data_IF_775344166903
#
_entry.id   IF_775344166903
#
_cell.length_a   1.000
_cell.length_b   1.000
_cell.length_c   1.000
_cell.angle_alpha   90.00
_cell.angle_beta   90.00
_cell.angle_gamma   90.00
#
_symmetry.space_group_name_H-M   'P 1'
#
loop_
_entity.id
_entity.type
_entity.pdbx_description
1 polymer ?
#
# COMPACT_ATOMS: atom_id res chain seq x y z
N UNK A 1 -3.58 14.60 -0.69
CA UNK A 1 -3.41 12.80 -0.19
C UNK A 1 -2.12 12.58 -0.51
N UNK A 2 -1.74 11.41 -0.37
CA UNK A 2 -0.60 10.47 -0.56
C UNK A 2 -1.33 9.10 -0.64
N UNK A 3 -1.08 8.69 -2.23
CA UNK A 3 -1.22 7.07 -2.43
C UNK A 3 -0.90 6.56 -1.39
N UNK A 4 -1.52 5.06 -1.21
CA UNK A 4 -0.71 4.06 -0.62
C UNK A 4 -1.11 2.85 -1.74
N UNK A 5 -0.55 1.72 -2.27
CA UNK A 5 -0.41 1.02 -3.10
C UNK A 5 0.75 -0.24 -2.99
N UNK A 6 0.87 -1.66 -3.62
CA UNK A 6 1.93 -2.42 -3.67
C UNK A 6 2.53 -2.48 -4.91
N UNK A 7 3.52 -2.06 -5.07
CA UNK A 7 5.04 -1.44 -5.80
C UNK A 7 3.80 -0.07 -6.24
N UNK A 8 3.56 0.68 -5.49
CA UNK A 8 2.73 2.18 -5.57
C UNK A 8 2.91 2.66 -6.98
N UNK A 9 4.22 2.68 -7.37
CA UNK A 9 4.59 3.55 -8.44
C UNK A 9 3.55 3.47 -10.05
N UNK A 10 3.69 1.78 -9.81
CA UNK A 10 2.69 1.37 -11.13
C UNK A 10 0.91 2.21 -11.17
N UNK A 11 0.34 1.51 -9.65
CA UNK A 11 -1.08 2.68 -9.87
C UNK A 11 -0.67 4.00 -9.84
N UNK A 12 -0.05 4.72 -9.68
CA UNK A 12 -0.09 6.12 -9.32
C UNK A 12 0.35 6.57 -11.08
N UNK A 13 0.74 6.02 -11.70
CA UNK A 13 1.18 6.17 -12.81
C UNK A 13 0.00 6.14 -13.61
N UNK A 14 -1.09 4.69 -13.97
CA UNK A 14 -2.14 4.88 -14.52
C UNK A 14 -3.48 5.76 -14.20
N UNK A 15 -3.35 6.03 -12.45
CA UNK A 15 -3.93 6.90 -12.30
C UNK A 15 -4.10 8.20 -12.69
N UNK A 16 -2.61 8.80 -12.64
CA UNK A 16 -1.98 10.03 -13.35
C UNK A 16 -2.65 9.97 -14.88
N UNK A 17 -2.11 9.08 -15.83
CA UNK A 17 -2.31 9.24 -17.18
C UNK A 17 -3.72 9.10 -16.96
N UNK A 18 -4.47 8.30 -16.70
CA UNK A 18 -6.48 8.72 -16.47
C UNK A 18 -6.99 9.76 -15.91
N UNK A 19 -6.38 10.32 -15.07
CA UNK A 19 -6.43 12.17 -14.92
C UNK A 19 -6.12 12.93 -16.02
N UNK A 20 -5.12 12.48 -16.91
CA UNK A 20 -4.69 13.38 -18.08
C UNK A 20 -5.70 13.52 -18.75
N UNK A 21 -6.00 11.80 -19.31
CA UNK A 21 -7.06 11.77 -20.37
C UNK A 21 -8.29 12.25 -20.01
N UNK A 22 -8.47 12.09 -19.20
CA UNK A 22 -10.17 12.56 -18.19
C UNK A 22 -10.04 14.56 -18.20
N UNK A 23 -9.00 14.96 -18.15
CA UNK A 23 -8.91 16.74 -18.18
C UNK A 23 -9.16 16.77 -16.61
N UNK A 24 -9.09 15.84 -15.82
CA UNK A 24 -9.59 16.37 -14.63
C UNK A 24 -8.68 17.72 -13.95
N UNK A 25 -8.81 18.48 -13.91
CA UNK A 25 -8.21 19.62 -13.02
C UNK A 25 -7.76 19.88 -11.30
N UNK A 26 -8.52 18.67 -10.49
CA UNK A 26 -8.42 18.60 -9.18
C UNK A 26 -8.01 17.57 -8.76
N UNK A 27 -6.83 16.96 -9.17
CA UNK A 27 -6.30 15.61 -8.59
C UNK A 27 -6.06 15.83 -7.19
N UNK A 28 -6.30 14.93 -6.05
CA UNK A 28 -6.11 15.04 -4.54
C UNK A 28 -4.99 14.81 -4.42
N UNK A 29 -4.40 13.80 -5.10
CA UNK A 29 -2.93 13.04 -4.93
C UNK A 29 -1.80 13.98 -5.36
N UNK A 30 -1.30 13.92 -4.31
CA UNK A 30 0.49 14.07 -4.68
C UNK A 30 0.87 13.52 -5.72
N UNK A 31 1.68 14.44 -7.01
CA UNK A 31 1.59 14.14 -8.03
C UNK A 31 2.98 12.80 -8.42
N UNK A 32 3.97 12.72 -7.23
CA UNK A 32 4.75 11.64 -7.36
C UNK A 32 5.24 10.55 -6.49
N UNK A 33 4.96 11.44 -5.02
CA UNK A 33 5.39 10.86 -3.86
C UNK A 33 3.94 10.10 -3.08
N UNK A 34 4.35 8.49 -3.29
CA UNK A 34 3.94 7.37 -2.44
C UNK A 34 3.91 6.89 -1.36
N UNK A 35 3.33 6.15 -0.58
CA UNK A 35 3.52 5.07 0.35
C UNK A 35 3.74 3.54 -0.15
N UNK A 36 4.67 2.92 -0.86
CA UNK A 36 4.88 1.65 -1.30
C UNK A 36 4.68 0.74 -0.21
N UNK A 37 4.29 0.11 -0.12
CA UNK A 37 3.45 -1.40 0.66
C UNK A 37 4.32 -2.37 0.21
N UNK A 38 5.34 -2.62 -0.61
CA UNK A 38 6.27 -3.37 -0.98
C UNK A 38 7.44 -3.14 -0.46
N UNK A 39 8.16 -1.71 -0.13
CA UNK A 39 9.25 -1.55 0.51
C UNK A 39 8.98 -1.69 2.07
N UNK A 40 7.61 -1.05 2.55
CA UNK A 40 7.37 -0.73 4.00
C UNK A 40 7.31 -2.41 4.09
N UNK A 41 6.69 -3.43 3.70
CA UNK A 41 6.44 -5.10 3.90
C UNK A 41 8.30 -5.21 3.96
N UNK A 42 8.88 -4.78 2.80
CA UNK A 42 10.51 -5.17 3.41
C UNK A 42 10.96 -4.76 4.63
N UNK A 43 11.08 -3.76 5.09
CA UNK A 43 11.44 -3.35 6.11
C UNK A 43 10.72 -3.72 7.71
N UNK A 44 9.30 -4.25 7.33
CA UNK A 44 8.64 -4.76 8.66
C UNK A 44 8.40 -6.40 8.87
N UNK A 45 8.64 -6.77 7.93
CA UNK A 45 8.64 -8.45 7.84
C UNK A 45 9.53 -8.84 7.14
N UNK A 46 10.39 -8.66 5.61
CA UNK A 46 11.38 -9.07 5.33
C UNK A 46 10.73 -9.37 3.81
N UNK A 47 9.28 -8.75 3.29
CA UNK A 47 8.59 -9.86 2.53
C UNK A 47 8.35 -8.43 1.51
N UNK A 48 8.13 -8.93 0.25
CA UNK A 48 8.02 -7.27 -0.78
C UNK A 48 6.87 -8.30 -1.61
N UNK A 49 6.41 -9.72 -1.91
CA UNK A 49 5.65 -9.90 -2.49
C UNK A 49 4.32 -9.84 -1.57
N UNK A 50 3.13 -8.94 -1.39
CA UNK A 50 1.52 -9.14 -0.81
C UNK A 50 1.14 -10.11 -0.35
N UNK A 51 1.01 -11.22 -0.86
CA UNK A 51 1.11 -12.30 -0.33
C UNK A 51 1.15 -13.05 0.45
N UNK A 52 2.32 -12.74 0.45
CA UNK A 52 3.64 -13.33 1.90
C UNK A 52 4.14 -12.28 3.08
N UNK A 53 3.83 -10.86 2.64
CA UNK A 53 4.10 -9.90 3.72
C UNK A 53 2.57 -10.13 4.51
N UNK A 54 1.37 -10.06 3.99
CA UNK A 54 0.03 -10.24 4.84
C UNK A 54 -0.26 -12.12 5.06
N UNK A 55 0.74 -12.49 4.99
CA UNK A 55 0.75 -14.13 6.00
C UNK A 55 1.60 -13.96 6.50
N UNK A 56 2.91 -13.24 6.46
CA UNK A 56 3.95 -13.01 7.60
C UNK A 56 3.62 -12.14 8.78
N UNK A 57 2.34 -11.10 8.29
CA UNK A 57 1.73 -10.24 9.33
C UNK A 57 0.85 -10.93 10.07
N UNK A 58 0.75 -12.60 9.61
CA UNK A 58 -0.99 -13.48 10.59
C UNK A 58 -1.94 -13.02 10.05
N UNK A 59 -1.93 -11.97 8.87
CA UNK A 59 -3.43 -11.82 8.04
C UNK A 59 -3.84 -13.06 6.95
N UNK A 60 -4.88 -13.27 6.62
CA UNK A 60 -5.35 -14.25 5.85
C UNK A 60 -5.27 -13.86 4.29
N UNK A 61 -4.86 -14.69 3.41
CA UNK A 61 -4.66 -14.07 1.88
C UNK A 61 -5.22 -15.72 1.28
N UNK A 62 -6.17 -15.25 0.33
CA UNK A 62 -6.83 -16.37 -0.61
C UNK A 62 -6.23 -16.06 -1.86
N UNK A 63 -5.25 -16.50 -2.41
CA UNK A 63 -4.72 -16.62 -3.88
C UNK A 63 -5.69 -16.36 -4.95
N UNK A 64 -6.91 -17.19 -4.85
CA UNK A 64 -8.03 -17.30 -5.71
C UNK A 64 -8.69 -15.77 -6.12
N UNK A 65 -8.58 -14.96 -5.45
CA UNK A 65 -9.31 -13.26 -4.67
C UNK A 65 -8.20 -12.63 -5.48
N UNK A 66 -6.90 -13.02 -5.75
CA UNK A 66 -5.76 -12.47 -5.64
C UNK A 66 -6.22 -11.67 -7.29
N UNK A 67 -5.42 -10.52 -8.01
CA UNK A 67 -5.73 -9.40 -8.94
C UNK A 67 -6.89 -9.03 -9.32
N UNK A 68 -8.25 -9.27 -8.09
CA UNK A 68 -9.03 -8.42 -8.00
C UNK A 68 -8.69 -6.99 -7.23
N UNK A 69 -8.90 -6.26 -7.62
CA UNK A 69 -8.14 -4.56 -7.39
C UNK A 69 -9.11 -4.13 -6.00
N UNK A 70 -10.43 -4.93 -5.69
CA UNK A 70 -11.00 -4.69 -4.98
C UNK A 70 -10.30 -5.37 -2.96
N UNK A 71 -10.10 -6.41 -3.97
CA UNK A 71 -9.49 -7.48 -2.32
C UNK A 71 -8.20 -6.78 -2.11
N UNK A 72 -7.71 -6.85 -3.12
CA UNK A 72 -5.85 -6.36 -3.17
C UNK A 72 -5.78 -5.13 -2.51
N UNK A 73 -6.69 -4.35 -2.88
CA UNK A 73 -7.03 -2.75 -1.75
C UNK A 73 -7.21 -3.06 -0.44
N UNK A 74 -8.53 -4.20 0.07
CA UNK A 74 -8.34 -4.38 0.86
C UNK A 74 -7.61 -4.74 2.28
N UNK A 75 -6.50 -5.65 1.17
CA UNK A 75 -5.73 -6.43 2.11
C UNK A 75 -4.28 -5.29 2.42
N UNK A 76 -3.89 -4.86 1.45
CA UNK A 76 -2.96 -3.58 0.90
C UNK A 76 -3.70 -2.40 2.02
N UNK A 77 -4.63 -2.24 2.78
CA UNK A 77 -5.01 -1.42 3.67
C UNK A 77 -4.69 -1.70 4.80
N UNK A 78 -4.97 -3.17 5.03
CA UNK A 78 -5.22 -3.90 6.08
C UNK A 78 -3.51 -3.86 6.36
N UNK A 79 -2.94 -4.55 5.66
CA UNK A 79 -1.62 -4.57 5.96
C UNK A 79 -1.14 -3.00 5.92
N UNK A 80 -1.02 -1.63 5.25
CA UNK A 80 -0.44 -1.03 5.79
C UNK A 80 -1.00 0.05 7.10
N UNK A 81 -1.89 -0.83 7.42
CA UNK A 81 -2.19 0.11 8.79
C UNK A 81 -1.63 -1.43 9.98
N UNK A 82 -1.28 -2.57 9.51
CA UNK A 82 -0.86 -3.56 10.34
C UNK A 82 0.69 -2.50 10.55
N UNK A 83 1.47 -2.09 9.59
CA UNK A 83 2.68 -2.01 9.86
C UNK A 83 3.31 -0.80 10.77
N UNK A 84 2.23 0.81 10.58
CA UNK A 84 1.83 1.74 11.28
C UNK A 84 1.78 1.49 12.80
N UNK A 85 0.86 0.67 13.11
CA UNK A 85 0.04 0.29 13.91
C UNK A 85 1.53 -0.49 15.25
N UNK A 86 2.02 -1.67 14.24
CA UNK A 86 3.02 -2.56 14.43
C UNK A 86 4.10 -1.40 15.07
N UNK A 87 4.41 -0.41 14.43
CA UNK A 87 6.12 0.93 14.73
C UNK A 87 5.63 1.24 16.19
N UNK A 88 3.94 1.53 16.29
CA UNK A 88 3.61 2.27 17.66
C UNK A 88 3.27 1.50 18.63
N UNK A 89 3.62 -0.24 18.55
CA UNK A 89 3.48 -0.89 19.46
C UNK A 89 4.38 -1.23 19.99
N UNK A 90 6.02 -1.12 19.07
CA UNK A 90 6.98 -1.17 19.30
C UNK A 90 7.81 -0.01 19.86
N UNK A 91 7.22 1.32 20.24
CA UNK A 91 7.39 2.26 20.50
C UNK A 91 8.77 2.96 19.91
N UNK A 92 8.56 2.80 18.55
CA UNK A 92 8.86 3.90 17.12
C UNK A 92 8.15 5.01 17.41
N UNK A 93 6.99 4.98 17.95
CA UNK A 93 6.53 6.37 17.47
C UNK A 93 5.45 6.70 18.43
N UNK A 94 5.00 7.68 19.40
CA UNK A 94 6.15 8.93 18.94
C UNK A 94 7.70 9.27 19.32
N UNK A 95 7.97 9.78 18.50
CA UNK A 95 10.10 10.25 19.02
C UNK A 95 9.25 11.52 20.13
N UNK A 96 10.17 11.01 21.01
CA UNK A 96 10.87 11.68 22.71
C UNK A 96 11.16 12.89 21.73
#
# INVERSE_FOLDING_TARGET
AIMVAHNAAIDLGFVNAANERCKLKRVPFHPFATFDTATLSGLAYGQTVLAKACKTAGMEFDNREAHSALYDTQKTAELFCGIVNKWKALGGWPLV
#
